data_IF_407054387015
#
_entry.id   IF_407054387015
#
_cell.length_a   1.000
_cell.length_b   1.000
_cell.length_c   1.000
_cell.angle_alpha   90.00
_cell.angle_beta   90.00
_cell.angle_gamma   90.00
#
_symmetry.space_group_name_H-M   'P 1'
#
loop_
_entity.id
_entity.type
_entity.pdbx_description
1 polymer ?
#
# COMPACT_ATOMS: atom_id res chain seq x y z
N UNK A 1 2.00 14.50 -10.81
CA UNK A 1 2.78 15.43 -10.15
C UNK A 1 2.30 14.79 -8.80
N UNK A 2 3.64 14.98 -7.90
CA UNK A 2 3.48 14.52 -6.08
C UNK A 2 4.35 15.68 -5.82
N UNK A 3 4.26 17.02 -4.94
CA UNK A 3 4.66 17.47 -4.27
C UNK A 3 5.90 16.81 -3.14
N UNK A 4 5.11 16.16 -2.22
CA UNK A 4 5.79 15.89 -1.47
C UNK A 4 7.05 14.62 -2.00
N UNK A 5 6.92 14.05 -3.15
CA UNK A 5 7.82 13.24 -3.38
C UNK A 5 8.76 13.66 -4.80
N UNK A 6 8.78 15.27 -4.75
CA UNK A 6 9.19 15.94 -5.86
C UNK A 6 9.07 15.41 -7.00
N UNK A 7 7.87 14.49 -7.33
CA UNK A 7 7.43 14.47 -8.56
C UNK A 7 6.57 15.71 -9.57
N UNK A 8 7.23 15.89 -10.59
CA UNK A 8 6.65 17.46 -10.87
C UNK A 8 5.60 17.46 -12.09
N UNK A 9 4.88 16.21 -12.20
CA UNK A 9 3.78 16.16 -13.43
C UNK A 9 3.97 17.01 -14.48
N UNK A 10 2.39 17.22 -15.05
CA UNK A 10 2.17 18.26 -16.04
C UNK A 10 1.51 19.90 -15.67
N UNK A 11 2.41 20.61 -15.47
CA UNK A 11 1.52 21.99 -14.96
C UNK A 11 0.36 22.45 -15.28
N UNK A 12 -0.34 22.96 -14.28
CA UNK A 12 -1.77 23.37 -14.93
C UNK A 12 -2.12 21.90 -15.24
N UNK A 13 -1.96 20.92 -15.57
CA UNK A 13 -3.20 19.24 -15.21
C UNK A 13 -2.97 18.85 -13.89
N UNK A 14 -4.23 19.37 -13.14
CA UNK A 14 -4.39 18.81 -11.61
C UNK A 14 -4.91 17.46 -11.88
N UNK A 15 -5.11 16.74 -10.65
CA UNK A 15 -6.07 15.27 -10.67
C UNK A 15 -7.57 15.38 -11.21
N UNK A 16 -7.91 16.31 -11.21
CA UNK A 16 -9.64 16.07 -11.96
C UNK A 16 -9.43 16.30 -13.34
N UNK A 17 -8.39 16.99 -14.06
CA UNK A 17 -8.24 16.98 -14.89
C UNK A 17 -7.33 15.76 -15.60
N UNK A 18 -6.22 15.32 -14.87
CA UNK A 18 -6.11 14.03 -15.37
C UNK A 18 -6.75 12.89 -15.35
N UNK A 19 -7.35 12.99 -14.16
CA UNK A 19 -8.48 11.76 -14.40
C UNK A 19 -9.71 11.58 -15.61
N UNK A 20 -10.41 12.88 -16.24
CA UNK A 20 -10.53 13.14 -16.81
C UNK A 20 -10.10 12.69 -18.29
N UNK A 21 -9.14 13.61 -18.51
CA UNK A 21 -8.06 12.72 -19.60
C UNK A 21 -8.07 11.02 -19.49
N UNK A 22 -7.57 10.55 -18.49
CA UNK A 22 -7.06 9.28 -18.91
C UNK A 22 -8.43 8.16 -18.85
N UNK A 23 -9.31 8.64 -18.56
CA UNK A 23 -10.84 7.98 -18.28
C UNK A 23 -10.95 8.09 -19.59
N UNK A 24 -11.18 9.32 -20.72
CA UNK A 24 -11.38 9.51 -21.96
C UNK A 24 -10.02 9.12 -23.16
N UNK A 25 -9.25 8.43 -22.72
CA UNK A 25 -8.05 7.84 -23.65
C UNK A 25 -7.50 6.69 -23.22
N UNK A 26 -7.66 6.06 -21.95
CA UNK A 26 -7.59 5.19 -21.93
C UNK A 26 -6.19 4.95 -20.47
N UNK A 27 -5.20 5.13 -21.55
CA UNK A 27 -3.62 5.21 -20.64
C UNK A 27 -2.64 6.56 -20.80
N UNK A 28 -1.74 7.13 -20.23
CA UNK A 28 -1.05 8.12 -20.18
C UNK A 28 0.07 7.85 -21.58
N UNK A 29 -0.09 7.01 -22.37
CA UNK A 29 1.14 6.78 -23.30
C UNK A 29 0.15 7.20 -24.70
N UNK A 30 -1.54 6.57 -24.54
CA UNK A 30 -2.12 7.03 -25.75
C UNK A 30 -2.97 8.46 -25.34
N UNK A 31 -2.89 8.83 -24.58
CA UNK A 31 -3.46 10.55 -24.19
C UNK A 31 -2.07 11.39 -25.06
N UNK A 32 -0.69 10.75 -24.29
CA UNK A 32 0.38 11.59 -25.31
C UNK A 32 0.39 11.41 -26.84
N UNK A 33 -0.01 10.33 -27.35
CA UNK A 33 -0.32 9.62 -28.87
C UNK A 33 -1.06 10.80 -29.64
N UNK A 34 -2.13 10.97 -29.16
CA UNK A 34 -3.49 11.90 -29.09
C UNK A 34 -3.85 12.96 -28.80
N UNK A 35 -2.37 13.18 -27.99
CA UNK A 35 -2.91 14.81 -27.49
C UNK A 35 -3.35 15.88 -28.47
N UNK A 36 -2.72 15.68 -29.69
CA UNK A 36 -3.25 16.37 -30.97
C UNK A 36 -4.68 16.83 -30.91
N UNK A 37 -5.88 16.01 -30.69
CA UNK A 37 -7.05 15.75 -30.64
C UNK A 37 -7.72 16.64 -29.85
N UNK A 38 -7.10 17.06 -28.34
CA UNK A 38 -7.62 17.23 -27.17
C UNK A 38 -8.72 18.26 -27.89
N UNK A 39 -9.80 18.89 -27.67
CA UNK A 39 -10.56 20.24 -28.32
C UNK A 39 -10.03 21.23 -27.03
N UNK A 40 -9.72 21.17 -26.05
CA UNK A 40 -9.16 22.10 -25.06
C UNK A 40 -8.06 22.83 -25.30
N UNK A 41 -7.70 23.71 -26.05
CA UNK A 41 -6.66 24.06 -26.71
C UNK A 41 -5.30 24.53 -25.76
N UNK A 42 -5.63 24.83 -24.13
CA UNK A 42 -4.96 25.13 -23.14
C UNK A 42 -4.36 24.07 -22.81
N UNK A 43 -5.16 22.81 -22.59
CA UNK A 43 -5.06 21.49 -22.06
C UNK A 43 -4.35 20.88 -23.03
N UNK A 44 -4.16 20.68 -24.23
CA UNK A 44 -3.02 20.28 -25.35
C UNK A 44 -2.45 20.87 -25.25
N UNK A 45 -1.93 22.14 -25.31
CA UNK A 45 -0.23 22.79 -25.19
C UNK A 45 0.46 22.63 -24.08
N UNK A 46 -0.41 22.63 -22.89
CA UNK A 46 0.04 21.84 -21.85
C UNK A 46 0.72 20.37 -21.89
N UNK A 47 0.32 19.17 -22.40
CA UNK A 47 0.27 18.16 -22.35
C UNK A 47 2.13 18.08 -23.48
N UNK A 48 1.29 18.97 -24.80
CA UNK A 48 2.49 18.52 -26.13
C UNK A 48 4.06 19.39 -25.22
N UNK A 49 4.15 20.76 -24.45
CA UNK A 49 4.90 21.35 -24.45
C UNK A 49 5.46 20.30 -23.10
N UNK A 50 4.62 19.63 -22.19
CA UNK A 50 5.67 19.03 -20.79
C UNK A 50 5.27 17.19 -21.32
N UNK A 51 5.73 17.20 -22.43
CA UNK A 51 5.47 15.24 -22.86
C UNK A 51 6.51 14.66 -22.44
N UNK A 52 7.51 15.18 -21.79
CA UNK A 52 8.67 14.59 -21.13
C UNK A 52 8.72 14.43 -19.99
N UNK A 53 8.32 15.98 -19.10
CA UNK A 53 7.90 15.43 -17.95
C UNK A 53 6.77 14.55 -17.34
N UNK A 54 5.87 14.74 -18.24
CA UNK A 54 4.46 13.47 -17.93
C UNK A 54 5.21 12.12 -17.91
N UNK A 55 5.84 11.54 -18.98
CA UNK A 55 6.86 10.55 -19.05
C UNK A 55 7.78 9.95 -17.93
N UNK A 56 8.28 11.60 -17.46
CA UNK A 56 9.54 11.00 -16.40
C UNK A 56 9.14 10.83 -14.90
N UNK A 57 7.93 11.58 -14.75
CA UNK A 57 6.51 11.46 -13.66
C UNK A 57 6.25 9.64 -13.58
N UNK A 58 5.59 9.35 -14.41
CA UNK A 58 5.62 8.15 -14.86
C UNK A 58 6.28 6.86 -14.31
N UNK A 59 7.16 7.19 -15.33
CA UNK A 59 8.56 6.29 -14.45
C UNK A 59 9.13 6.93 -12.89
N UNK A 60 9.05 7.55 -12.55
CA UNK A 60 9.22 7.94 -10.79
C UNK A 60 8.02 7.24 -9.93
N UNK A 61 7.21 7.41 -10.32
CA UNK A 61 5.89 6.61 -9.59
C UNK A 61 5.76 4.73 -10.32
N UNK A 62 6.35 4.27 -11.47
CA UNK A 62 6.51 3.27 -11.39
C UNK A 62 7.13 1.96 -10.26
N UNK A 63 6.01 1.43 -9.46
CA UNK A 63 7.17 0.84 -8.58
C UNK A 63 7.47 -0.89 -9.11
N UNK A 64 8.88 -1.05 -8.92
CA UNK A 64 9.78 -1.78 -9.28
C UNK A 64 8.98 -3.06 -8.26
N UNK A 65 8.72 -4.12 -9.28
CA UNK A 65 7.74 -5.65 -9.15
C UNK A 65 8.85 -7.05 -8.92
N UNK A 66 10.02 -6.44 -9.47
CA UNK A 66 11.19 -7.63 -10.16
C UNK A 66 12.12 -7.90 -8.14
N UNK A 67 12.09 -7.08 -7.11
CA UNK A 67 12.78 -7.17 -6.48
C UNK A 67 13.01 -8.77 -5.50
N UNK A 68 14.10 -9.42 -5.74
CA UNK A 68 14.46 -11.11 -5.58
C UNK A 68 13.87 -11.00 -4.26
N UNK A 69 13.01 -11.00 -3.48
CA UNK A 69 12.47 -10.37 -1.77
C UNK A 69 12.78 -12.15 -1.32
N UNK A 70 13.57 -13.09 -1.37
CA UNK A 70 14.28 -14.32 -1.14
C UNK A 70 15.83 -13.70 -1.27
N UNK A 71 16.22 -12.85 -1.43
CA UNK A 71 17.38 -12.49 -2.02
C UNK A 71 17.56 -11.12 -0.57
N UNK A 72 16.56 -10.83 0.17
CA UNK A 72 16.46 -9.48 1.17
C UNK A 72 17.22 -10.59 2.88
N UNK A 73 18.46 -9.63 2.74
CA UNK A 73 18.87 -10.07 4.31
C UNK A 73 17.85 -9.54 5.49
N UNK A 74 16.75 -10.62 6.13
CA UNK A 74 16.39 -10.06 7.01
C UNK A 74 16.57 -10.50 8.66
N UNK A 75 15.96 -9.66 9.33
CA UNK A 75 16.74 -9.99 11.15
C UNK A 75 16.74 -11.40 11.72
N UNK A 76 17.59 -11.47 12.46
CA UNK A 76 18.17 -12.71 12.90
C UNK A 76 17.19 -14.20 13.19
N UNK A 77 15.90 -13.85 12.68
CA UNK A 77 14.87 -15.17 12.77
C UNK A 77 13.75 -15.07 11.93
N UNK A 78 14.17 -14.65 10.72
CA UNK A 78 13.77 -14.86 9.34
C UNK A 78 14.07 -15.27 8.06
N UNK A 79 14.42 -16.49 7.30
CA UNK A 79 14.52 -16.75 6.06
C UNK A 79 13.78 -15.72 5.03
N UNK A 80 12.52 -15.88 5.21
CA UNK A 80 11.61 -16.10 3.94
C UNK A 80 10.67 -14.96 4.14
N UNK A 81 9.86 -14.37 3.57
CA UNK A 81 8.91 -13.31 3.81
C UNK A 81 8.01 -14.53 4.20
N UNK A 82 7.66 -15.72 3.55
CA UNK A 82 6.52 -16.70 4.06
C UNK A 82 6.56 -16.81 5.74
N UNK A 83 7.74 -16.53 6.19
CA UNK A 83 7.82 -17.19 7.71
C UNK A 83 7.13 -15.67 8.39
N UNK A 84 6.81 -14.62 7.87
CA UNK A 84 6.26 -13.23 8.46
C UNK A 84 5.32 -13.91 9.11
N UNK A 85 4.65 -14.64 10.03
CA UNK A 85 3.12 -14.78 10.82
C UNK A 85 3.07 -14.03 11.99
N UNK A 86 1.53 -13.84 12.27
CA UNK A 86 1.57 -13.10 13.28
C UNK A 86 1.56 -14.00 14.88
N UNK A 87 2.65 -13.95 15.69
CA UNK A 87 2.83 -14.56 16.66
C UNK A 87 1.34 -13.95 17.43
N UNK A 88 1.57 -15.14 19.01
CA UNK A 88 0.02 -14.80 19.96
C UNK A 88 0.96 -13.82 20.32
N UNK A 89 -0.17 -12.73 20.62
CA UNK A 89 0.58 -11.89 21.74
C UNK A 89 0.76 -12.11 22.83
N UNK A 90 1.94 -11.82 23.28
CA UNK A 90 2.51 -11.46 24.85
C UNK A 90 2.13 -10.37 26.10
N UNK A 91 1.21 -10.54 26.42
CA UNK A 91 0.39 -8.87 27.28
C UNK A 91 1.66 -8.66 28.14
N UNK A 92 2.47 -9.62 28.72
CA UNK A 92 3.91 -9.68 29.30
C UNK A 92 4.99 -8.75 29.02
N UNK A 93 5.48 -9.67 27.71
CA UNK A 93 6.42 -8.65 27.01
C UNK A 93 6.15 -7.42 26.77
N UNK A 94 4.27 -7.15 26.14
CA UNK A 94 4.52 -5.50 25.54
C UNK A 94 3.87 -4.75 27.23
N UNK A 95 3.69 -5.15 27.95
CA UNK A 95 4.11 -4.50 29.53
C UNK A 95 5.19 -4.02 29.77
N UNK A 96 6.38 -5.27 29.90
CA UNK A 96 7.73 -5.16 29.98
C UNK A 96 8.06 -3.85 29.30
N UNK A 97 8.15 -3.86 28.21
CA UNK A 97 8.35 -3.20 26.97
C UNK A 97 7.99 -1.80 27.33
N UNK A 98 6.30 -1.57 27.21
CA UNK A 98 6.22 -0.21 27.45
C UNK A 98 6.45 0.32 28.48
N UNK A 99 6.76 -0.22 29.98
CA UNK A 99 7.43 0.11 31.32
C UNK A 99 8.81 0.46 30.86
N UNK A 100 9.67 -0.35 30.31
CA UNK A 100 11.10 0.15 29.73
C UNK A 100 10.94 0.99 29.00
N UNK A 101 9.96 1.07 27.82
CA UNK A 101 9.98 2.84 27.03
C UNK A 101 9.09 4.08 27.94
N UNK A 102 8.72 3.77 28.90
CA UNK A 102 8.04 4.81 29.70
C UNK A 102 6.78 5.45 29.78
N UNK A 103 6.00 4.17 28.44
CA UNK A 103 4.66 4.07 28.10
C UNK A 103 3.71 4.12 28.73
N UNK A 104 3.90 4.72 30.36
CA UNK A 104 2.98 3.95 31.10
C UNK A 104 1.45 3.97 30.67
N UNK A 105 0.95 5.33 30.29
CA UNK A 105 -0.41 5.75 29.91
C UNK A 105 -1.07 4.29 28.79
N UNK A 106 0.22 4.22 27.61
CA UNK A 106 -0.54 2.98 26.80
C UNK A 106 -0.15 1.35 27.31
N UNK A 107 0.21 1.13 28.28
CA UNK A 107 0.29 -0.06 28.96
C UNK A 107 -0.84 0.01 30.02
N UNK A 108 -1.15 0.87 30.66
CA UNK A 108 -2.67 1.08 30.75
C UNK A 108 -4.00 0.12 30.24
N UNK A 109 -4.15 1.12 28.94
CA UNK A 109 -5.20 1.31 27.84
C UNK A 109 -4.70 -0.13 27.31
N UNK A 110 -3.86 -0.93 27.47
CA UNK A 110 -3.58 -2.44 26.46
C UNK A 110 -3.93 -2.73 27.86
N UNK A 111 -4.09 -2.81 28.98
CA UNK A 111 -4.58 -3.75 29.56
C UNK A 111 -5.75 -3.73 30.10
N UNK A 112 -6.30 -2.93 29.71
CA UNK A 112 -8.19 -2.44 30.17
C UNK A 112 -8.87 -3.40 28.54
N UNK A 113 -8.15 -2.93 27.50
CA UNK A 113 -8.18 -3.47 26.06
C UNK A 113 -8.27 -5.17 26.03
N UNK A 114 -7.01 -5.97 26.89
CA UNK A 114 -7.05 -7.64 26.84
C UNK A 114 -7.71 -7.86 28.31
N UNK A 115 -8.62 -7.12 28.58
CA UNK A 115 -9.56 -7.28 29.71
C UNK A 115 -8.52 -8.45 31.23
N UNK A 116 -7.42 -7.77 30.91
CA UNK A 116 -6.55 -8.57 32.22
C UNK A 116 -6.27 -7.81 33.33
N UNK A 117 -8.20 -6.59 33.84
CA UNK A 117 -8.16 -5.83 34.57
C UNK A 117 -9.18 -7.05 36.09
N UNK A 118 -8.55 -7.91 36.63
CA UNK A 118 -9.15 -8.60 37.59
C UNK A 118 -10.35 -7.21 38.27
N UNK A 119 -11.46 -7.73 38.78
CA UNK A 119 -12.54 -7.14 39.40
C UNK A 119 -11.64 -6.38 40.85
N UNK A 120 -12.16 -5.30 40.09
CA UNK A 120 -12.23 -4.09 41.50
C UNK A 120 -13.47 -3.47 40.48
N UNK A 121 -14.65 -3.05 41.17
CA UNK A 121 -15.81 -2.14 41.71
C UNK A 121 -15.24 -1.00 42.27
N UNK A 122 -15.63 0.08 41.03
CA UNK A 122 -15.27 1.26 42.60
C UNK A 122 -14.06 2.02 42.42
N UNK A 123 -13.78 2.61 41.48
CA UNK A 123 -13.46 4.09 41.54
C UNK A 123 -14.13 5.28 40.55
N UNK A 124 -14.77 6.01 40.93
CA UNK A 124 -15.69 7.12 40.11
C UNK A 124 -14.48 7.99 39.36
N UNK A 125 -14.36 8.16 38.18
CA UNK A 125 -13.56 8.81 37.34
C UNK A 125 -14.38 10.05 37.06
N UNK A 126 -15.19 11.20 37.21
CA UNK A 126 -16.05 11.97 36.10
C UNK A 126 -15.95 12.23 35.23
N UNK A 127 -14.17 12.08 34.35
CA UNK A 127 -14.29 12.49 32.91
C UNK A 127 -14.50 11.67 32.23
N UNK A 128 -15.49 10.46 32.27
CA UNK A 128 -15.79 9.36 31.58
C UNK A 128 -16.48 10.00 30.32
N UNK A 129 -17.18 11.24 30.20
CA UNK A 129 -17.87 12.48 29.25
C UNK A 129 -17.03 12.48 27.95
N UNK A 130 -15.78 12.77 27.71
CA UNK A 130 -15.58 13.39 26.44
C UNK A 130 -14.64 12.19 25.86
N UNK A 131 -14.24 11.34 26.33
CA UNK A 131 -13.18 10.08 25.80
C UNK A 131 -14.61 9.01 25.25
N UNK A 132 -15.71 8.97 25.20
CA UNK A 132 -16.94 8.26 24.73
C UNK A 132 -17.76 9.29 23.81
N UNK A 133 -17.02 10.49 23.15
CA UNK A 133 -17.83 10.98 22.23
C UNK A 133 -16.54 11.03 20.97
N UNK A 134 -15.48 10.75 20.82
CA UNK A 134 -14.47 10.44 20.08
C UNK A 134 -14.84 9.06 19.16
N UNK A 135 -14.60 8.01 20.66
CA UNK A 135 -15.10 7.07 20.16
C UNK A 135 -16.13 6.66 19.16
N UNK A 136 -17.52 7.13 19.19
CA UNK A 136 -18.40 6.90 18.68
C UNK A 136 -18.55 6.86 17.09
N UNK A 137 -17.37 8.31 16.84
CA UNK A 137 -17.82 8.75 15.33
C UNK A 137 -16.35 7.84 14.52
N UNK A 138 -15.49 6.97 14.97
CA UNK A 138 -14.57 6.20 14.09
C UNK A 138 -15.20 5.18 14.27
N UNK A 139 -15.72 4.29 14.64
CA UNK A 139 -16.22 2.99 14.96
C UNK A 139 -17.75 3.40 14.14
N UNK A 140 -18.11 4.49 13.54
CA UNK A 140 -19.45 4.27 12.59
C UNK A 140 -19.09 4.28 11.17
N UNK A 141 -17.72 4.92 10.94
CA UNK A 141 -17.57 4.61 9.53
C UNK A 141 -16.76 3.70 8.78
N UNK A 142 -16.27 2.87 9.90
CA UNK A 142 -16.21 1.39 9.51
C UNK A 142 -16.89 -0.33 8.96
N UNK A 143 -17.71 0.26 9.52
CA UNK A 143 -19.09 -0.44 9.55
C UNK A 143 -20.16 -0.84 8.30
N UNK A 144 -20.16 -0.16 7.44
CA UNK A 144 -20.97 0.21 5.88
C UNK A 144 -20.09 -0.49 4.86
N UNK A 145 -19.47 -1.73 4.83
CA UNK A 145 -19.00 -1.98 3.42
C UNK A 145 -18.70 -2.94 3.49
N UNK A 146 -19.28 -4.35 4.47
CA UNK A 146 -19.63 -5.92 4.22
C UNK A 146 -21.20 -5.46 4.16
N UNK A 147 -21.81 -5.71 3.12
CA UNK A 147 -22.83 -6.01 2.65
C UNK A 147 -22.64 -7.90 1.88
N UNK A 148 -23.02 -8.81 2.90
CA UNK A 148 -23.05 -9.51 1.53
C UNK A 148 -23.30 -9.69 0.36
N UNK A 149 -23.09 -9.71 -0.90
CA UNK A 149 -24.14 -10.13 -2.21
C UNK A 149 -23.34 -11.66 -2.34
N UNK A 150 -24.18 -13.03 -2.88
CA UNK A 150 -23.72 -14.36 -2.89
C UNK A 150 -23.15 -14.51 -4.49
N UNK A 151 -21.95 -14.99 -4.44
CA UNK A 151 -21.26 -14.89 -6.00
C UNK A 151 -22.36 -16.25 -6.69
N UNK A 152 -21.91 -15.93 -8.13
CA UNK A 152 -22.61 -17.32 -9.29
C UNK A 152 -21.10 -18.15 -9.29
N UNK A 153 -22.21 -19.36 -9.79
CA UNK A 153 -21.09 -20.25 -9.98
C UNK A 153 -19.96 -20.60 -11.17
N UNK A 154 -19.73 -19.47 -11.54
CA UNK A 154 -19.04 -19.33 -13.12
C UNK A 154 -17.68 -19.24 -13.41
N UNK A 155 -16.95 -19.61 -12.25
CA UNK A 155 -15.28 -19.80 -12.19
C UNK A 155 -14.78 -21.02 -11.82
N UNK A 156 -14.81 -21.82 -12.72
CA UNK A 156 -14.37 -23.44 -12.15
C UNK A 156 -13.67 -24.04 -13.46
N UNK A 157 -13.76 -23.12 -14.66
CA UNK A 157 -13.23 -24.10 -15.78
C UNK A 157 -12.09 -23.62 -16.45
N UNK A 158 -10.71 -22.69 -15.32
CA UNK A 158 -9.81 -22.16 -16.03
C UNK A 158 -8.14 -22.67 -16.03
N UNK A 159 -8.57 -23.75 -15.00
CA UNK A 159 -7.33 -24.31 -13.82
C UNK A 159 -6.58 -25.02 -14.38
N UNK A 160 -7.03 -25.92 -15.57
CA UNK A 160 -6.39 -26.90 -15.96
C UNK A 160 -5.53 -26.78 -17.94
N UNK A 161 -4.97 -26.26 -18.16
CA UNK A 161 -3.56 -25.42 -19.41
C UNK A 161 -2.67 -25.10 -18.71
N UNK A 162 -1.84 -25.50 -18.19
CA UNK A 162 -0.16 -25.23 -17.54
C UNK A 162 0.49 -25.91 -17.13
N UNK A 163 0.14 -27.30 -16.89
CA UNK A 163 1.06 -28.73 -16.84
C UNK A 163 1.60 -28.79 -18.45
N UNK A 164 2.65 -28.43 -18.73
CA UNK A 164 3.55 -29.20 -20.00
C UNK A 164 4.41 -27.80 -20.29
N UNK A 165 5.78 -27.71 -19.76
CA UNK A 165 6.81 -27.52 -20.73
C UNK A 165 7.89 -27.36 -19.65
N UNK A 166 8.71 -28.57 -20.00
CA UNK A 166 9.93 -28.29 -19.25
C UNK A 166 11.05 -28.51 -20.48
N UNK A 167 11.82 -27.58 -20.63
CA UNK A 167 12.90 -27.65 -21.33
C UNK A 167 13.70 -26.00 -21.78
N UNK A 168 14.38 -25.46 -21.23
CA UNK A 168 15.27 -24.64 -21.72
C UNK A 168 17.08 -24.99 -21.14
N UNK A 169 18.09 -24.26 -22.11
CA UNK A 169 18.97 -25.12 -21.34
C UNK A 169 19.99 -24.36 -20.86
N UNK A 170 21.12 -24.52 -20.21
CA UNK A 170 22.31 -24.11 -19.57
C UNK A 170 22.33 -22.73 -20.18
N UNK A 171 22.95 -21.64 -19.45
CA UNK A 171 23.17 -20.45 -19.47
C UNK A 171 25.09 -20.55 -19.57
N UNK A 172 25.79 -20.07 -20.44
CA UNK A 172 27.29 -19.98 -20.48
C UNK A 172 28.12 -19.33 -19.49
N UNK A 173 29.14 -20.15 -18.62
CA UNK A 173 30.02 -19.68 -17.85
C UNK A 173 31.20 -18.54 -18.92
N UNK A 174 30.86 -17.42 -18.00
CA UNK A 174 32.76 -16.86 -18.55
C UNK A 174 32.24 -15.29 -18.09
N UNK A 175 32.65 -15.00 -17.21
CA UNK A 175 32.66 -13.56 -17.06
C UNK A 175 34.09 -13.40 -16.44
N UNK A 176 35.38 -13.29 -17.10
CA UNK A 176 36.66 -13.54 -16.33
C UNK A 176 37.17 -11.76 -16.94
N UNK A 177 37.35 -10.81 -16.28
CA UNK A 177 38.24 -9.34 -17.01
C UNK A 177 37.25 -8.38 -17.31
N UNK A 178 36.49 -7.36 -16.29
CA UNK A 178 37.11 -5.94 -16.34
C UNK A 178 37.77 -5.07 -15.79
N UNK A 179 39.10 -4.87 -15.92
CA UNK A 179 40.08 -3.85 -15.37
C UNK A 179 39.66 -2.73 -14.93
N UNK A 180 39.93 -2.46 -13.53
CA UNK A 180 40.05 -0.86 -12.92
C UNK A 180 40.84 -0.09 -13.43
#
# INVERSE_FOLDING_TARGET
GDKSDNIPGVPGIGPKIASSLINEYGSLEVLLDRAGEIKQKGRREKLLSNTEEAVLSRKLVELDKAIPLDLMTMPDHYTTVSELKMAPLSSDALFKFYEEMGFYDLAMRLKRRLGMSGSDANNSDPNASESSRIAADEVTVAQTRTSNAPLNDNIRQGLIMHQMRKSEPPMPEDYDDVPF
#
